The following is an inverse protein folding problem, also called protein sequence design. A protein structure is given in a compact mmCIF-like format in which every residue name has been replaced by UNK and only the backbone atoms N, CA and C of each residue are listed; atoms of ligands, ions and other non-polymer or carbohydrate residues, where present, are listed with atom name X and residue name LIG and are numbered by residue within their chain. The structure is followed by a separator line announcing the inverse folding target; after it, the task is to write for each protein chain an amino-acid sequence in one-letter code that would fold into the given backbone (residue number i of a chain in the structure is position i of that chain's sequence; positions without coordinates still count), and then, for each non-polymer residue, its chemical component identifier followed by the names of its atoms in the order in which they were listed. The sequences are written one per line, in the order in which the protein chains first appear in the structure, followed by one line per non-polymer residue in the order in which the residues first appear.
data_IF_810386683711
#
_entry.id   IF_810386683711
#
_cell.length_a   1.000
_cell.length_b   1.000
_cell.length_c   1.000
_cell.angle_alpha   90.00
_cell.angle_beta   90.00
_cell.angle_gamma   90.00
#
_symmetry.space_group_name_H-M   'P 1'
#
loop_
_entity.id
_entity.type
_entity.pdbx_description
1 polymer ?
#
# COMPACT_ATOMS: atom_id res chain seq x y z
N UNK A 1 -6.91 -9.93 24.11
CA UNK A 1 -6.83 -9.95 22.92
C UNK A 1 -7.16 -8.51 21.80
N UNK A 2 -6.50 -7.96 21.02
CA UNK A 2 -6.39 -6.58 20.36
C UNK A 2 -6.65 -7.02 19.18
N UNK A 3 -7.35 -6.53 18.40
CA UNK A 3 -7.95 -6.96 16.89
C UNK A 3 -7.50 -5.24 16.42
N UNK A 4 -7.79 -5.31 14.93
CA UNK A 4 -7.32 -4.19 14.25
C UNK A 4 -7.35 -4.05 13.02
N UNK A 5 -8.33 -2.89 12.18
CA UNK A 5 -8.95 -3.01 10.97
C UNK A 5 -8.24 -2.63 9.85
N UNK A 6 -7.95 -2.48 8.82
CA UNK A 6 -7.15 -1.99 7.53
C UNK A 6 -8.59 -1.90 6.76
N UNK A 7 -8.80 -0.23 6.83
CA UNK A 7 -10.04 0.10 6.10
C UNK A 7 -8.94 0.20 4.35
N UNK A 8 -9.73 -0.64 3.31
CA UNK A 8 -9.13 0.69 1.95
C UNK A 8 -10.32 0.95 1.23
N UNK A 9 -10.50 2.21 0.32
CA UNK A 9 -11.41 2.87 0.14
C UNK A 9 -11.07 3.34 -2.00
N UNK A 10 -12.50 2.74 -1.96
CA UNK A 10 -11.83 3.01 -3.48
C UNK A 10 -11.90 4.69 -4.39
N UNK A 11 -11.41 5.35 -4.74
CA UNK A 11 -11.58 6.95 -4.96
C UNK A 11 -12.64 6.50 -5.90
N UNK A 12 -13.22 6.05 -7.05
CA UNK A 12 -13.82 5.94 -7.87
C UNK A 12 -15.13 5.44 -7.65
N UNK A 13 -15.40 4.35 -7.06
CA UNK A 13 -16.78 3.89 -6.88
C UNK A 13 -16.87 3.97 -5.08
N UNK A 14 -16.22 4.96 -4.31
CA UNK A 14 -16.52 4.74 -3.12
C UNK A 14 -16.30 3.32 -1.77
N UNK A 15 -16.16 1.98 -2.78
CA UNK A 15 -16.38 0.70 -2.25
C UNK A 15 -15.34 0.49 -1.10
N UNK A 16 -15.52 -0.04 -0.17
CA UNK A 16 -15.01 -0.56 0.92
C UNK A 16 -14.19 -1.65 1.11
N UNK A 17 -13.13 -2.33 1.33
CA UNK A 17 -12.46 -3.02 1.40
C UNK A 17 -11.85 -3.15 2.93
N UNK A 18 -12.67 -4.07 3.45
CA UNK A 18 -11.74 -4.16 5.32
C UNK A 18 -11.20 -5.62 5.82
N UNK A 19 -10.34 -5.75 5.91
CA UNK A 19 -9.15 -6.62 6.67
C UNK A 19 -9.08 -6.41 7.55
N UNK A 20 -9.09 -7.59 8.57
CA UNK A 20 -8.72 -8.01 10.12
C UNK A 20 -7.09 -7.92 10.07
N UNK A 21 -6.22 -7.41 10.66
CA UNK A 21 -4.97 -7.67 11.05
C UNK A 21 -4.82 -7.64 12.78
N UNK A 22 -3.87 -8.03 13.07
CA UNK A 22 -3.31 -8.70 14.35
C UNK A 22 -2.68 -7.78 15.30
N UNK A 23 -2.42 -6.81 14.76
CA UNK A 23 -0.95 -5.74 14.90
C UNK A 23 -1.03 -4.27 14.49
N UNK A 24 -1.06 -2.69 14.64
CA UNK A 24 -0.48 -2.44 13.82
C UNK A 24 0.91 -2.26 13.16
N UNK A 25 1.62 -2.99 13.19
CA UNK A 25 2.83 -3.32 12.32
C UNK A 25 2.70 -2.89 10.99
N UNK A 26 3.62 -2.53 10.30
CA UNK A 26 4.11 -2.38 8.89
C UNK A 26 3.91 -3.89 8.27
N UNK A 27 4.46 -4.86 8.86
CA UNK A 27 4.33 -6.31 8.29
C UNK A 27 2.91 -6.84 8.20
N UNK A 28 2.05 -6.58 9.57
CA UNK A 28 0.30 -6.67 9.08
C UNK A 28 0.10 -5.64 8.31
N UNK A 29 -0.04 -4.86 7.96
CA UNK A 29 -0.02 -3.75 6.92
C UNK A 29 0.06 -4.70 5.83
N UNK A 30 0.97 -4.88 5.28
CA UNK A 30 1.57 -5.27 4.02
C UNK A 30 0.66 -6.60 3.79
N UNK A 31 0.55 -7.44 4.71
CA UNK A 31 0.03 -8.64 4.43
C UNK A 31 -1.45 -8.83 3.88
N UNK A 32 -2.25 -7.42 4.97
CA UNK A 32 -3.52 -7.21 4.05
C UNK A 32 -3.50 -6.49 3.01
N UNK A 33 -2.29 -5.47 3.01
CA UNK A 33 -2.32 -4.96 0.79
C UNK A 33 -1.98 -6.21 0.22
N UNK A 34 -1.53 -7.33 0.09
CA UNK A 34 -1.20 -8.16 -0.43
C UNK A 34 -2.67 -9.14 -0.63
N UNK A 35 -3.22 -9.43 0.38
CA UNK A 35 -4.65 -9.92 0.17
C UNK A 35 -5.76 -9.03 -0.62
N UNK A 36 -5.81 -7.69 -0.25
CA UNK A 36 -5.80 -6.74 -1.18
C UNK A 36 -5.77 -6.87 -2.66
N UNK A 37 -4.67 -6.72 -2.71
CA UNK A 37 -4.26 -6.34 -4.29
C UNK A 37 -4.46 -7.86 -5.07
N UNK A 38 -4.42 -9.14 -4.48
CA UNK A 38 -4.90 -10.43 -4.97
C UNK A 38 -6.42 -10.33 -5.15
N UNK A 39 -7.37 -9.97 -4.39
CA UNK A 39 -8.92 -10.04 -4.40
C UNK A 39 -8.86 -8.70 -5.18
N UNK A 40 -8.60 -7.69 -5.68
CA UNK A 40 -9.66 -6.31 -5.93
C UNK A 40 -8.39 -5.73 -7.35
N UNK A 41 -6.59 -6.64 -7.59
CA UNK A 41 -6.17 -6.13 -8.04
C UNK A 41 -5.06 -5.29 -7.40
N UNK A 42 -4.10 -4.99 -8.21
CA UNK A 42 -3.44 -4.08 -7.83
C UNK A 42 -3.92 -2.41 -8.27
N UNK A 43 -3.46 -1.82 -6.92
CA UNK A 43 -4.19 0.15 -7.40
C UNK A 43 -2.95 0.30 -7.66
N UNK A 44 -3.47 1.10 -8.63
CA UNK A 44 -2.38 2.04 -9.29
C UNK A 44 -1.71 3.20 -8.52
N UNK A 45 -2.85 3.64 -7.46
CA UNK A 45 -1.75 4.73 -6.69
C UNK A 45 -2.13 4.08 -4.92
N UNK A 46 -1.53 4.42 -4.04
CA UNK A 46 -2.10 4.77 -2.38
C UNK A 46 -2.33 6.18 -1.78
N UNK A 47 -3.33 6.83 -1.61
CA UNK A 47 -3.03 7.73 0.06
C UNK A 47 -3.22 7.14 0.66
N UNK A 48 -2.57 7.72 1.82
CA UNK A 48 -2.34 7.40 3.61
C UNK A 48 -1.97 8.50 4.18
N UNK A 49 -2.46 8.24 5.58
CA UNK A 49 -1.70 9.38 6.62
C UNK A 49 -0.43 8.87 6.62
N UNK A 50 -0.42 10.20 7.83
CA UNK A 50 1.40 10.19 7.95
C UNK A 50 1.75 8.81 9.24
N UNK A 51 1.06 8.36 9.38
CA UNK A 51 0.82 6.92 10.83
C UNK A 51 2.32 6.18 10.05
N UNK A 52 2.92 6.25 11.35
CA UNK A 52 4.49 5.53 11.49
C UNK A 52 4.56 4.22 10.48
N UNK A 53 3.15 3.56 10.69
CA UNK A 53 3.24 2.41 9.69
C UNK A 53 3.07 2.29 8.52
N UNK A 54 2.24 3.10 7.60
CA UNK A 54 2.19 3.28 6.58
C UNK A 54 3.35 3.74 5.83
N UNK A 55 3.72 5.05 6.55
CA UNK A 55 5.61 5.45 6.02
C UNK A 55 6.44 4.23 5.88
N UNK A 56 6.60 3.29 7.28
CA UNK A 56 7.16 1.61 6.48
C UNK A 56 6.80 1.18 6.15
N UNK A 57 5.98 1.15 5.83
CA UNK A 57 5.42 0.19 4.60
C UNK A 57 5.72 0.53 2.94
N UNK A 58 5.46 2.10 3.00
CA UNK A 58 5.87 3.04 1.42
C UNK A 58 7.31 2.80 1.94
N UNK A 59 8.01 2.65 2.15
CA UNK A 59 9.57 2.49 2.17
C UNK A 59 10.06 1.28 2.02
N UNK A 60 9.54 0.18 2.89
CA UNK A 60 9.84 -1.44 3.00
C UNK A 60 9.64 -1.39 1.46
N UNK A 61 8.65 -1.10 0.58
CA UNK A 61 8.04 -1.45 -0.72
C UNK A 61 8.81 -0.80 -1.72
N UNK A 62 9.10 0.57 -1.74
CA UNK A 62 10.14 1.05 -2.29
C UNK A 62 11.17 0.79 -2.20
N UNK A 63 11.88 -0.20 -1.16
CA UNK A 63 13.16 -0.50 -1.29
C UNK A 63 13.02 -2.13 -1.98
N UNK A 64 12.08 -2.60 -2.08
CA UNK A 64 11.85 -3.80 -3.00
C UNK A 64 11.73 -3.50 -4.07
N UNK A 65 10.96 -2.43 -4.58
CA UNK A 65 11.54 -2.25 -6.12
C UNK A 65 12.43 -1.57 -6.44
N UNK A 66 13.43 -0.83 -5.75
CA UNK A 66 14.43 -0.60 -6.10
C UNK A 66 15.54 -1.77 -6.08
N UNK A 67 15.81 -2.74 -5.76
CA UNK A 67 16.50 -3.89 -5.36
C UNK A 67 16.10 -4.68 -6.39
N UNK A 68 15.17 -4.82 -6.70
CA UNK A 68 14.85 -5.63 -8.14
C UNK A 68 14.95 -4.84 -9.52
N UNK A 69 14.79 -3.49 -9.60
CA UNK A 69 15.23 -2.78 -10.80
C UNK A 69 16.70 -2.91 -10.80
N UNK A 70 17.59 -3.15 -10.11
CA UNK A 70 19.00 -3.62 -9.90
C UNK A 70 19.55 -4.58 -10.13
N UNK A 71 18.49 -6.08 -10.37
CA UNK A 71 18.77 -7.11 -10.61
C UNK A 71 18.96 -7.04 -11.91
N UNK A 72 19.62 -8.03 -12.92
CA UNK A 72 19.62 -8.31 -14.05
C UNK A 72 18.43 -9.16 -14.51
N UNK A 73 17.35 -8.90 -14.40
CA UNK A 73 15.93 -9.55 -14.85
C UNK A 73 15.86 -9.07 -16.18
N UNK A 74 15.02 -10.21 -17.00
CA UNK A 74 14.47 -10.08 -18.25
C UNK A 74 13.53 -8.90 -18.28
N UNK A 75 13.96 -7.99 -19.21
CA UNK A 75 13.14 -7.00 -19.85
C UNK A 75 11.42 -6.70 -19.70
N UNK A 76 10.70 -7.98 -19.80
CA UNK A 76 9.74 -8.14 -20.16
C UNK A 76 8.90 -8.46 -18.17
N UNK A 77 10.00 -8.94 -17.19
CA UNK A 77 10.01 -9.32 -16.17
C UNK A 77 10.10 -7.87 -15.67
N UNK A 78 10.79 -6.86 -16.16
CA UNK A 78 10.82 -5.35 -15.39
C UNK A 78 9.32 -4.36 -16.05
N UNK A 79 9.37 -4.80 -17.14
CA UNK A 79 8.26 -4.10 -17.45
C UNK A 79 7.10 -4.35 -16.82
N UNK A 80 6.94 -6.10 -16.56
CA UNK A 80 5.33 -6.04 -15.64
C UNK A 80 5.67 -5.43 -14.59
N UNK A 81 6.98 -5.31 -13.90
CA UNK A 81 7.05 -5.20 -12.37
C UNK A 81 6.81 -3.84 -12.16
N UNK A 82 7.08 -2.74 -13.34
CA UNK A 82 7.27 -1.41 -13.58
C UNK A 82 5.71 -0.78 -13.44
N UNK A 83 4.62 -1.73 -14.11
CA UNK A 83 3.37 -1.84 -13.99
C UNK A 83 2.71 -2.16 -12.61
N UNK A 84 2.73 -2.71 -12.34
CA UNK A 84 2.64 -3.40 -10.99
C UNK A 84 3.29 -2.57 -10.10
N UNK A 85 3.78 -1.57 -9.72
CA UNK A 85 4.61 -0.27 -8.96
C UNK A 85 3.43 0.65 -8.56
N UNK A 86 3.03 0.61 -7.16
CA UNK A 86 1.85 1.26 -6.52
C UNK A 86 2.88 2.80 -6.26
N UNK A 87 2.06 3.81 -6.58
CA UNK A 87 2.24 5.04 -6.70
C UNK A 87 1.96 5.24 -5.36
N UNK A 88 2.61 5.77 -4.26
CA UNK A 88 2.45 6.44 -2.78
C UNK A 88 2.40 7.92 -2.13
N UNK A 89 1.60 8.84 -1.97
CA UNK A 89 1.09 9.74 -1.80
C UNK A 89 0.84 9.80 -0.38
N UNK A 90 1.39 10.47 0.52
CA UNK A 90 1.33 11.04 1.98
C UNK A 90 0.70 12.14 2.19
N UNK A 91 -0.65 12.30 2.87
CA UNK A 91 -1.11 13.69 3.33
C UNK A 91 -0.22 14.76 3.63
N UNK A 92 -0.54 16.26 3.48
CA UNK A 92 0.51 16.99 4.30
C UNK A 92 0.38 16.78 5.97
N UNK A 93 1.33 16.51 6.67
CA UNK A 93 1.22 16.51 8.56
C UNK A 93 0.13 17.39 8.93
N UNK A 94 -0.30 16.94 10.16
CA UNK A 94 -1.62 17.41 10.79
C UNK A 94 -3.19 17.94 9.67
N UNK A 95 -3.35 17.16 8.98
CA UNK A 95 -3.68 17.87 7.68
C UNK A 95 -5.12 16.84 7.92
N UNK A 96 -5.89 16.43 9.08
CA UNK A 96 -6.92 15.26 9.41
C UNK A 96 -8.08 15.40 7.93
N UNK A 97 -8.44 16.53 7.80
CA UNK A 97 -9.32 16.76 6.61
C UNK A 97 -8.55 16.26 5.25
N UNK A 98 -7.74 15.95 4.87
CA UNK A 98 -7.30 15.46 3.90
C UNK A 98 -6.94 13.82 3.37
N UNK A 99 -7.83 13.39 4.78
CA UNK A 99 -8.03 11.76 4.76
C UNK A 99 -9.56 11.87 4.53
N UNK A 100 -10.47 12.82 4.28
CA UNK A 100 -12.13 12.59 4.41
C UNK A 100 -12.77 12.18 2.91
N UNK A 101 -12.20 11.82 1.70
CA UNK A 101 -12.28 11.33 0.91
C UNK A 101 -13.60 11.60 0.02
#
# INVERSE_FOLDING_TARGET
MKGYIVIFVCFATKALHLDLVSDLTSGAFIAALKRFCSRRGTPKGIHSDNGTTFIRAKKKLGDLFKFVSKMNVDENVCFFLSHMKIEWHTIPPLSPHFGGL
#
